data_IF_728139661506
#
_entry.id   IF_728139661506
#
_cell.length_a   1.000
_cell.length_b   1.000
_cell.length_c   1.000
_cell.angle_alpha   90.00
_cell.angle_beta   90.00
_cell.angle_gamma   90.00
#
_symmetry.space_group_name_H-M   'P 1'
#
loop_
_entity.id
_entity.type
_entity.pdbx_description
1 polymer ?
#
# COMPACT_ATOMS: atom_id res chain seq x y z
N UNK A 1 6.81 11.37 20.19
CA UNK A 1 7.30 11.45 19.23
C UNK A 1 5.75 11.02 18.15
N UNK A 2 5.57 11.41 17.44
CA UNK A 2 4.68 11.18 16.48
C UNK A 2 5.44 10.23 15.08
N UNK A 3 5.02 8.98 15.46
CA UNK A 3 5.17 8.14 14.54
C UNK A 3 4.65 8.46 13.24
N UNK A 4 5.39 8.73 12.20
CA UNK A 4 4.79 8.98 11.04
C UNK A 4 4.39 8.08 10.25
N UNK A 5 2.89 7.68 9.98
CA UNK A 5 2.36 6.61 8.93
C UNK A 5 1.96 7.05 7.74
N UNK A 6 2.39 6.11 7.12
CA UNK A 6 1.49 6.16 5.98
C UNK A 6 0.55 5.96 5.14
N UNK A 7 -0.58 6.87 4.45
CA UNK A 7 -1.42 6.01 4.49
C UNK A 7 -1.62 5.92 3.19
N UNK A 8 -1.88 4.51 2.60
CA UNK A 8 -2.48 3.96 1.30
C UNK A 8 -3.92 3.40 1.59
N UNK A 9 -4.51 3.48 0.03
CA UNK A 9 -6.01 2.97 -0.36
C UNK A 9 -5.63 2.07 -1.18
N UNK A 10 -6.22 0.52 -0.79
CA UNK A 10 -6.30 -0.46 -1.16
C UNK A 10 -7.52 -0.69 -2.27
N UNK A 11 -7.43 -0.69 -3.10
CA UNK A 11 -8.84 -0.80 -4.12
C UNK A 11 -8.65 -2.20 -4.41
N UNK A 12 -10.14 -2.62 -4.10
CA UNK A 12 -10.39 -4.32 -4.36
C UNK A 12 -11.85 -4.50 -5.06
N UNK A 13 -11.35 -5.34 -6.34
CA UNK A 13 -12.76 -5.35 -6.97
C UNK A 13 -12.37 -6.96 -8.01
N UNK A 14 -13.46 -7.51 -8.51
CA UNK A 14 -13.44 -8.37 -8.92
C UNK A 14 -12.34 -8.82 -10.10
N UNK A 15 -11.73 -9.94 -10.19
CA UNK A 15 -10.79 -9.98 -11.31
C UNK A 15 -12.24 -10.36 -12.50
N UNK A 16 -10.88 -10.56 -13.87
CA UNK A 16 -11.57 -11.19 -15.19
C UNK A 16 -12.09 -12.68 -15.18
N UNK A 17 -11.82 -13.21 -14.31
CA UNK A 17 -11.90 -15.00 -14.11
C UNK A 17 -12.81 -14.79 -12.63
N UNK A 18 -13.85 -15.48 -12.87
CA UNK A 18 -15.07 -16.20 -11.59
C UNK A 18 -14.30 -16.56 -10.55
N UNK A 19 -14.51 -15.75 -9.48
CA UNK A 19 -13.89 -16.22 -7.84
C UNK A 19 -12.49 -15.63 -7.53
N UNK A 20 -12.26 -14.83 -8.40
CA UNK A 20 -10.91 -14.02 -7.98
C UNK A 20 -11.38 -12.58 -8.04
N UNK A 21 -10.61 -12.33 -6.59
CA UNK A 21 -10.54 -10.94 -6.25
C UNK A 21 -9.08 -10.40 -6.39
N UNK A 22 -9.23 -9.04 -7.20
CA UNK A 22 -7.87 -8.11 -7.39
C UNK A 22 -7.33 -7.07 -7.28
N UNK A 23 -6.86 -6.91 -5.75
CA UNK A 23 -6.36 -5.53 -5.20
C UNK A 23 -5.40 -4.98 -5.75
N UNK A 24 -5.64 -3.48 -5.97
CA UNK A 24 -4.17 -2.67 -5.80
C UNK A 24 -4.20 -1.22 -4.92
N UNK A 25 -2.87 -0.84 -4.75
CA UNK A 25 -2.42 0.55 -3.79
C UNK A 25 -2.95 1.31 -5.03
N UNK A 26 -3.58 2.46 -4.55
CA UNK A 26 -4.01 3.64 -5.63
C UNK A 26 -2.98 4.92 -5.67
N UNK A 27 -2.15 5.00 -4.10
CA UNK A 27 -1.00 5.88 -4.60
C UNK A 27 0.34 5.57 -5.00
N UNK A 28 0.48 4.16 -5.42
CA UNK A 28 1.85 3.96 -5.33
C UNK A 28 1.66 2.71 -6.47
N UNK A 29 1.84 2.77 -8.08
CA UNK A 29 1.80 1.88 -9.06
C UNK A 29 2.01 1.04 -8.81
N UNK A 30 2.19 0.01 -9.50
CA UNK A 30 2.61 -1.86 -9.36
C UNK A 30 3.04 -2.70 -8.45
N UNK A 31 1.97 -2.16 -7.69
CA UNK A 31 1.58 -3.23 -6.31
C UNK A 31 0.32 -3.63 -5.97
N UNK A 32 -0.16 -4.88 -6.46
CA UNK A 32 -0.94 -5.54 -6.79
C UNK A 32 -1.09 -6.99 -6.23
N UNK A 33 -2.58 -7.82 -5.59
CA UNK A 33 -2.72 -9.03 -5.14
C UNK A 33 -3.76 -9.75 -5.26
N UNK A 34 -3.65 -10.94 -5.30
CA UNK A 34 -4.86 -11.88 -6.03
C UNK A 34 -5.15 -12.26 -4.33
N UNK A 35 -7.12 -12.84 -4.59
CA UNK A 35 -7.40 -13.76 -3.56
C UNK A 35 -8.75 -14.42 -4.52
N UNK A 36 -9.14 -15.33 -3.36
CA UNK A 36 -10.19 -16.21 -4.21
C UNK A 36 -11.46 -15.57 -3.43
N UNK A 37 -11.17 -14.36 -2.68
CA UNK A 37 -12.57 -13.93 -1.71
C UNK A 37 -11.66 -12.15 -1.46
N UNK A 38 -13.06 -11.51 -1.62
CA UNK A 38 -12.09 -9.74 -1.03
C UNK A 38 -11.11 -10.12 0.09
N UNK A 39 -11.05 -10.21 1.66
CA UNK A 39 -10.98 -10.81 2.49
C UNK A 39 -8.87 -11.34 2.32
N UNK A 40 -9.52 -12.46 1.32
CA UNK A 40 -7.97 -12.91 1.32
C UNK A 40 -7.20 -11.88 -0.18
N UNK A 41 -7.78 -11.36 -0.63
CA UNK A 41 -6.97 -10.40 -1.96
C UNK A 41 -6.76 -8.92 -0.83
N UNK A 42 -7.35 -8.65 0.06
CA UNK A 42 -7.56 -7.81 0.96
C UNK A 42 -5.59 -8.13 1.98
N UNK A 43 -5.75 -8.85 2.49
CA UNK A 43 -4.96 -9.77 3.20
C UNK A 43 -2.86 -9.97 2.22
N UNK A 44 -3.30 -10.38 1.28
CA UNK A 44 -2.74 -10.48 -0.01
C UNK A 44 -2.13 -8.95 0.05
N UNK A 45 -3.13 -8.42 -0.84
CA UNK A 45 -2.10 -6.99 -0.79
C UNK A 45 -1.81 -5.75 0.60
N UNK A 46 -2.23 -6.54 1.72
CA UNK A 46 -1.09 -5.43 2.95
C UNK A 46 0.12 -6.76 3.19
N UNK A 47 0.34 -7.43 3.15
CA UNK A 47 1.58 -8.47 3.16
C UNK A 47 2.47 -7.89 1.40
N UNK A 48 1.87 -7.55 0.75
CA UNK A 48 2.46 -7.79 -0.43
C UNK A 48 2.79 -6.06 -0.80
N UNK A 49 2.09 -5.47 -0.18
CA UNK A 49 2.50 -3.92 0.59
C UNK A 49 3.67 -3.57 1.30
N UNK A 50 3.66 -4.24 2.09
CA UNK A 50 4.87 -4.04 3.34
C UNK A 50 6.21 -4.83 2.36
N UNK A 51 6.36 -6.11 1.57
CA UNK A 51 7.53 -6.14 0.85
C UNK A 51 7.44 -5.27 0.30
N UNK A 52 6.52 -5.02 -1.13
CA UNK A 52 7.04 -4.24 -2.30
C UNK A 52 7.65 -2.91 -1.64
N UNK A 53 7.11 -2.18 -1.01
CA UNK A 53 7.93 -0.62 -0.06
C UNK A 53 9.59 -0.85 0.56
N UNK A 54 9.12 -2.00 1.17
CA UNK A 54 10.35 -2.06 1.61
C UNK A 54 11.85 -2.58 0.94
N UNK A 55 11.42 -3.41 -0.22
CA UNK A 55 12.34 -3.74 -1.12
C UNK A 55 12.55 -3.13 -2.22
N UNK A 56 11.60 -2.64 -3.24
CA UNK A 56 11.14 -1.68 -4.10
C UNK A 56 11.18 -0.21 -4.66
N UNK A 57 9.32 -0.15 -3.64
CA UNK A 57 9.05 1.46 -3.48
C UNK A 57 9.20 2.17 -2.74
N UNK A 58 10.56 1.65 -1.46
CA UNK A 58 10.84 2.88 -0.47
C UNK A 58 11.01 4.24 -0.93
N UNK A 59 11.35 4.90 -1.90
CA UNK A 59 11.72 6.08 -2.44
C UNK A 59 10.11 6.50 -2.82
N UNK A 60 9.50 5.91 -3.60
CA UNK A 60 7.72 5.96 -3.52
C UNK A 60 7.35 6.60 -2.60
N UNK A 61 7.46 5.48 -1.45
CA UNK A 61 6.76 5.46 -0.17
C UNK A 61 7.47 6.54 0.88
N UNK A 62 8.49 6.95 0.72
CA UNK A 62 8.76 8.20 1.32
C UNK A 62 8.37 9.39 0.42
N UNK A 63 8.40 9.66 -0.27
CA UNK A 63 8.01 10.98 -1.40
C UNK A 63 6.28 10.98 -0.73
N UNK A 64 5.77 9.83 -0.98
CA UNK A 64 4.26 9.85 -0.71
C UNK A 64 3.70 10.83 1.09
N UNK A 65 5.06 10.22 1.66
CA UNK A 65 4.85 9.96 3.34
C UNK A 65 4.88 11.55 3.70
N UNK A 66 6.12 11.80 2.88
CA UNK A 66 6.48 13.33 3.15
C UNK A 66 5.17 14.44 2.35
N UNK A 67 4.68 14.18 1.14
CA UNK A 67 3.71 14.54 0.74
C UNK A 67 2.71 15.02 1.92
N UNK A 68 1.99 13.84 2.45
CA UNK A 68 0.58 13.40 3.45
C UNK A 68 1.43 14.16 5.00
N UNK A 69 2.59 14.60 5.40
CA UNK A 69 3.03 14.90 6.21
C UNK A 69 3.46 16.22 6.46
N UNK A 70 3.89 16.76 5.23
CA UNK A 70 4.44 18.43 4.75
C UNK A 70 5.78 18.08 6.00
N UNK A 71 6.55 17.00 5.60
CA UNK A 71 7.50 17.00 6.39
C UNK A 71 8.56 16.87 5.52
N UNK A 72 9.56 17.36 4.73
CA UNK A 72 10.44 17.33 3.87
C UNK A 72 12.05 16.51 4.44
N UNK A 73 11.81 16.43 6.18
CA UNK A 73 13.21 15.49 6.68
C UNK A 73 12.81 14.24 6.48
N UNK A 74 11.75 13.48 6.03
CA UNK A 74 11.14 12.37 5.65
C UNK A 74 11.97 11.31 4.57
N UNK A 75 12.57 12.22 3.58
CA UNK A 75 13.44 12.01 2.33
C UNK A 75 14.66 11.35 2.66
N UNK A 76 14.76 11.45 3.76
CA UNK A 76 16.23 11.31 4.01
C UNK A 76 16.31 10.40 5.23
N UNK A 77 14.82 9.18 5.51
CA UNK A 77 14.71 8.51 6.71
C UNK A 77 16.09 7.12 6.10
N UNK A 78 16.63 6.87 7.19
CA UNK A 78 17.93 5.90 6.88
C UNK A 78 16.94 4.50 6.28
N UNK A 79 17.73 3.66 5.51
CA UNK A 79 17.06 2.48 4.89
C UNK A 79 16.65 1.48 5.96
N UNK A 80 17.47 1.57 7.43
CA UNK A 80 17.01 0.56 8.57
C UNK A 80 15.96 0.47 9.02
N UNK A 81 15.50 1.84 8.67
CA UNK A 81 14.08 2.64 9.67
C UNK A 81 12.72 1.72 8.78
N UNK A 82 12.10 1.33 9.42
CA UNK A 82 10.79 0.55 9.11
C UNK A 82 9.76 1.89 8.91
N UNK A 83 9.25 1.95 7.77
CA UNK A 83 8.12 2.19 7.52
C UNK A 83 6.78 1.92 7.77
N UNK A 84 6.16 2.48 8.82
CA UNK A 84 4.68 1.84 8.98
C UNK A 84 3.60 2.66 8.28
N UNK A 85 2.59 1.53 7.99
CA UNK A 85 1.73 1.71 7.24
C UNK A 85 0.14 1.80 7.50
N UNK A 86 -1.01 2.29 6.90
CA UNK A 86 -1.79 1.86 7.20
C UNK A 86 -2.97 1.92 5.86
N UNK A 87 -3.60 0.85 5.41
CA UNK A 87 -4.21 0.63 4.42
C UNK A 87 -5.86 0.80 4.52
N UNK A 88 -6.07 1.65 3.47
CA UNK A 88 -7.68 1.56 4.10
C UNK A 88 -8.25 0.84 2.53
N UNK A 89 -9.14 0.26 3.29
CA UNK A 89 -9.73 -0.92 1.99
C UNK A 89 -11.31 -0.19 1.48
N UNK A 90 -10.86 -0.02 0.05
CA UNK A 90 -12.33 0.89 -0.80
C UNK A 90 -12.74 -0.52 -1.42
N UNK A 91 -14.07 -0.83 -1.75
CA UNK A 91 -14.63 -1.95 -2.27
C UNK A 91 -15.01 -0.79 -3.57
N UNK A 92 -14.11 -1.43 -4.68
CA UNK A 92 -14.68 -0.55 -6.46
C UNK A 92 -16.15 -0.75 -6.48
N UNK A 93 -17.21 0.11 -6.52
CA UNK A 93 -18.20 0.89 -6.80
C UNK A 93 -18.52 0.40 -8.04
N UNK A 94 -18.86 -0.64 -8.99
CA UNK A 94 -19.02 -1.06 -10.27
C UNK A 94 -20.50 0.18 -10.72
#
# INVERSE_FOLDING_TARGET
MSTQVLKLTGLIQPGASPGVYVGRIQEIGGIFAQGNTEEEAYQNLLETTAHMIEVYKRPQALALLTSQTHNPALDALPAEEKLEFTLERELASC
#
